data_IF_451789788889
#
_entry.id   IF_451789788889
#
_cell.length_a   1.000
_cell.length_b   1.000
_cell.length_c   1.000
_cell.angle_alpha   90.00
_cell.angle_beta   90.00
_cell.angle_gamma   90.00
#
_symmetry.space_group_name_H-M   'P 1'
#
loop_
_entity.id
_entity.type
_entity.pdbx_description
1 polymer ?
#
# COMPACT_ATOMS: atom_id res chain seq x y z
N UNK A 1 -4.04 33.68 27.12
CA UNK A 1 -3.73 33.28 25.93
C UNK A 1 -4.73 33.52 24.88
N UNK A 2 -3.78 33.52 23.71
CA UNK A 2 -4.31 34.21 22.58
C UNK A 2 -5.42 32.85 22.04
N UNK A 3 -6.74 32.82 21.81
CA UNK A 3 -7.46 32.13 21.34
C UNK A 3 -6.59 31.69 19.55
N UNK A 4 -6.10 30.23 19.85
CA UNK A 4 -5.79 29.70 18.74
C UNK A 4 -7.08 29.20 17.68
N UNK A 5 -7.07 30.11 16.35
CA UNK A 5 -8.03 30.58 15.52
C UNK A 5 -7.46 29.72 14.48
N UNK A 6 -8.39 28.67 14.25
CA UNK A 6 -8.42 27.67 13.01
C UNK A 6 -9.28 27.86 11.87
N UNK A 7 -9.04 28.02 10.52
CA UNK A 7 -9.50 28.29 9.66
C UNK A 7 -9.96 27.00 9.66
N UNK A 8 -11.50 26.91 9.07
CA UNK A 8 -12.28 26.05 8.92
C UNK A 8 -12.54 25.91 7.43
N UNK A 9 -13.91 24.89 7.02
CA UNK A 9 -14.14 26.06 5.48
C UNK A 9 -15.31 26.14 5.92
N UNK A 10 -15.91 27.08 4.61
CA UNK A 10 -17.07 27.72 4.82
C UNK A 10 -18.13 26.70 5.35
N UNK A 11 -18.53 25.58 4.28
CA UNK A 11 -19.37 24.57 4.27
C UNK A 11 -19.44 23.81 5.63
N UNK A 12 -18.60 23.42 6.16
CA UNK A 12 -18.51 23.78 7.78
C UNK A 12 -18.91 24.27 8.74
N UNK A 13 -18.40 25.26 8.78
CA UNK A 13 -18.65 26.89 9.36
C UNK A 13 -20.49 26.92 9.55
N UNK A 14 -21.03 26.55 8.37
CA UNK A 14 -22.26 26.72 7.64
C UNK A 14 -22.95 25.38 8.88
N UNK A 15 -22.43 24.28 9.11
CA UNK A 15 -23.00 23.17 9.59
C UNK A 15 -22.93 23.72 11.40
N UNK A 16 -21.76 23.92 11.53
CA UNK A 16 -21.52 24.27 13.25
C UNK A 16 -22.57 25.47 13.48
N UNK A 17 -22.84 26.49 12.95
CA UNK A 17 -23.71 27.43 13.06
C UNK A 17 -25.10 27.18 13.01
N UNK A 18 -26.15 26.10 11.92
CA UNK A 18 -26.85 25.78 11.98
C UNK A 18 -27.37 24.83 13.09
N UNK A 19 -26.55 24.21 13.61
CA UNK A 19 -26.54 23.37 14.85
C UNK A 19 -26.63 24.28 16.08
N UNK A 20 -26.09 25.49 16.03
CA UNK A 20 -25.62 25.64 16.99
C UNK A 20 -26.74 26.98 17.25
N UNK A 21 -27.27 27.31 16.64
CA UNK A 21 -28.96 28.27 15.94
C UNK A 21 -30.20 26.97 16.30
N UNK A 22 -30.22 25.90 16.57
CA UNK A 22 -30.97 25.38 16.58
C UNK A 22 -30.86 24.90 17.88
N UNK A 23 -30.12 25.51 18.77
CA UNK A 23 -29.71 24.61 20.04
C UNK A 23 -28.95 23.77 20.47
N UNK A 24 -28.24 22.74 19.73
CA UNK A 24 -27.33 22.28 20.09
C UNK A 24 -25.72 22.71 20.32
N UNK A 25 -25.17 22.25 20.85
CA UNK A 25 -23.79 21.81 20.58
C UNK A 25 -23.03 21.64 19.51
N UNK A 26 -21.59 22.25 18.65
CA UNK A 26 -21.58 21.37 17.93
C UNK A 26 -19.89 21.57 17.61
N UNK A 27 -19.08 20.72 16.87
CA UNK A 27 -17.83 20.92 17.29
C UNK A 27 -16.81 20.65 15.76
N UNK A 28 -15.51 20.72 15.15
CA UNK A 28 -14.97 20.08 14.28
C UNK A 28 -14.18 19.36 15.14
N UNK A 29 -13.80 18.02 15.06
CA UNK A 29 -13.11 16.94 16.08
C UNK A 29 -12.74 16.09 15.26
N UNK A 30 -11.21 15.84 15.98
CA UNK A 30 -10.02 14.68 15.47
C UNK A 30 -9.31 15.13 14.11
N UNK A 31 -9.34 14.15 13.42
CA UNK A 31 -7.98 14.60 12.34
C UNK A 31 -8.31 15.63 11.42
N UNK A 32 -9.15 16.57 11.60
CA UNK A 32 -9.29 17.54 11.11
C UNK A 32 -8.62 19.06 11.95
N UNK A 33 -8.94 18.48 13.12
CA UNK A 33 -8.14 19.53 14.54
C UNK A 33 -6.96 19.19 14.44
N UNK A 34 -6.35 17.70 14.39
CA UNK A 34 -5.01 17.10 14.54
C UNK A 34 -4.08 18.12 13.59
N UNK A 35 -4.60 17.70 12.34
CA UNK A 35 -3.69 18.39 11.08
C UNK A 35 -3.72 20.12 10.70
N UNK A 36 -4.51 20.89 11.23
CA UNK A 36 -4.74 22.15 11.59
C UNK A 36 -4.09 22.67 12.23
N UNK A 37 -3.57 22.14 13.36
CA UNK A 37 -2.67 22.12 14.58
C UNK A 37 -1.52 22.44 13.86
N UNK A 38 -0.94 21.11 13.18
CA UNK A 38 0.23 20.86 12.21
C UNK A 38 0.57 22.06 11.29
N UNK A 39 -0.28 22.64 10.95
CA UNK A 39 -0.39 23.31 9.76
C UNK A 39 -0.07 22.51 8.33
N UNK A 40 -1.21 21.19 8.76
CA UNK A 40 -1.58 20.34 7.31
C UNK A 40 -2.83 21.13 6.61
N UNK A 41 -2.77 20.78 5.76
CA UNK A 41 -4.36 20.81 5.11
C UNK A 41 -5.45 19.43 5.31
N UNK A 42 -6.48 19.74 6.46
CA UNK A 42 -7.27 18.58 6.52
C UNK A 42 -8.14 17.75 4.72
N UNK A 43 -7.77 16.49 5.23
CA UNK A 43 -8.41 15.96 3.98
C UNK A 43 -10.05 15.97 3.99
N UNK A 44 -10.49 15.86 5.41
CA UNK A 44 -12.09 15.49 5.59
C UNK A 44 -12.02 16.43 6.80
N UNK A 45 -13.40 16.37 7.34
CA UNK A 45 -13.95 17.39 8.40
C UNK A 45 -14.86 17.03 8.79
N UNK A 46 -14.92 15.72 10.14
CA UNK A 46 -15.84 15.23 11.07
C UNK A 46 -16.04 16.46 11.82
N UNK A 47 -17.77 16.49 12.56
CA UNK A 47 -18.64 16.90 12.85
C UNK A 47 -18.47 16.48 14.09
N UNK A 48 -18.96 16.51 15.46
CA UNK A 48 -19.73 16.31 16.61
C UNK A 48 -20.42 17.06 17.30
N UNK A 49 -21.90 16.51 17.61
CA UNK A 49 -22.63 17.17 18.16
C UNK A 49 -23.52 16.73 19.47
N UNK A 50 -24.52 17.51 20.13
CA UNK A 50 -25.10 17.11 20.96
C UNK A 50 -26.69 16.99 20.44
N UNK A 51 -26.79 17.02 19.36
CA UNK A 51 -28.14 17.32 18.15
C UNK A 51 -28.30 15.23 17.88
N UNK A 52 -28.98 14.77 18.21
CA UNK A 52 -29.97 12.94 17.65
C UNK A 52 -29.75 13.28 16.26
N UNK A 53 -29.54 12.27 15.58
CA UNK A 53 -29.50 12.15 13.73
C UNK A 53 -30.86 12.58 13.57
N UNK A 54 -31.87 12.65 13.96
CA UNK A 54 -33.31 12.99 13.71
C UNK A 54 -33.24 14.42 13.59
N UNK A 55 -32.46 15.30 14.30
CA UNK A 55 -32.71 16.41 15.00
C UNK A 55 -31.37 17.11 13.91
N UNK A 56 -30.27 16.37 13.50
CA UNK A 56 -29.55 16.79 12.95
C UNK A 56 -30.23 17.02 11.19
N UNK A 57 -31.13 15.80 10.71
CA UNK A 57 -32.21 15.76 9.75
C UNK A 57 -33.29 16.63 9.51
N UNK A 58 -33.70 17.32 11.31
CA UNK A 58 -34.63 18.40 11.30
C UNK A 58 -33.71 19.58 10.78
N UNK A 59 -32.89 19.61 11.20
CA UNK A 59 -31.90 21.07 10.53
C UNK A 59 -31.58 21.41 9.37
N UNK A 60 -31.27 20.38 8.77
CA UNK A 60 -30.69 20.10 7.59
C UNK A 60 -31.16 19.67 6.28
N UNK A 61 -32.16 20.22 4.96
CA UNK A 61 -32.69 19.65 3.98
C UNK A 61 -32.06 18.38 3.52
N UNK A 62 -30.65 18.46 3.00
CA UNK A 62 -30.05 17.43 2.40
C UNK A 62 -28.71 16.56 3.01
N UNK A 63 -29.20 15.34 3.67
CA UNK A 63 -28.67 14.78 4.55
C UNK A 63 -28.70 12.99 4.03
N UNK A 64 -27.61 12.17 4.26
CA UNK A 64 -27.65 10.86 3.88
C UNK A 64 -27.19 10.14 4.89
N UNK A 65 -28.29 8.92 5.24
CA UNK A 65 -28.24 8.20 6.50
C UNK A 65 -26.63 7.08 5.69
N UNK A 66 -25.22 7.63 6.33
CA UNK A 66 -24.46 6.90 6.42
C UNK A 66 -23.85 6.11 7.71
N UNK A 67 -25.02 5.81 8.89
CA UNK A 67 -24.28 5.35 10.10
C UNK A 67 -25.56 5.85 11.06
N UNK A 68 -26.51 5.63 10.95
CA UNK A 68 -27.24 6.23 11.90
C UNK A 68 -27.58 5.05 12.95
N UNK A 69 -27.60 4.08 12.92
CA UNK A 69 -26.91 3.07 13.93
C UNK A 69 -26.27 3.04 15.10
N UNK A 70 -25.26 4.18 14.38
CA UNK A 70 -24.05 4.33 15.12
C UNK A 70 -24.31 6.28 15.65
N UNK A 71 -24.99 6.76 15.17
CA UNK A 71 -25.05 8.23 15.26
C UNK A 71 -24.85 9.33 14.34
N UNK A 72 -24.47 8.55 13.21
CA UNK A 72 -23.80 9.37 12.37
C UNK A 72 -24.86 9.41 11.08
N UNK A 73 -24.77 10.50 10.73
CA UNK A 73 -25.61 11.56 9.27
C UNK A 73 -24.59 12.35 8.55
N UNK A 74 -24.57 12.09 7.58
CA UNK A 74 -23.89 12.96 6.53
C UNK A 74 -24.61 14.04 5.84
N UNK A 75 -24.21 15.19 6.57
CA UNK A 75 -25.35 16.61 5.56
C UNK A 75 -24.33 17.23 4.38
N UNK A 76 -25.29 17.33 3.14
CA UNK A 76 -25.20 17.64 1.97
C UNK A 76 -25.11 19.15 1.82
N UNK A 77 -24.10 19.94 1.28
CA UNK A 77 -24.02 21.12 1.53
C UNK A 77 -22.84 21.39 -0.09
N UNK A 78 -24.55 21.63 -0.88
CA UNK A 78 -24.27 21.53 -2.27
C UNK A 78 -23.79 20.09 -2.88
N UNK A 79 -21.77 19.78 -3.40
CA UNK A 79 -21.74 18.82 -3.73
C UNK A 79 -20.76 17.95 -2.77
N UNK A 80 -20.19 18.05 -1.79
CA UNK A 80 -19.51 18.39 -0.47
C UNK A 80 -20.91 17.52 0.72
N UNK A 81 -20.19 16.42 0.65
CA UNK A 81 -20.54 15.69 2.25
C UNK A 81 -19.66 15.55 3.36
N UNK A 82 -20.45 16.18 4.44
CA UNK A 82 -20.16 16.34 5.89
C UNK A 82 -20.21 15.46 6.66
N UNK A 83 -19.50 14.06 7.45
CA UNK A 83 -19.96 13.18 8.67
C UNK A 83 -20.46 14.22 10.01
N UNK A 84 -21.66 14.10 10.18
CA UNK A 84 -21.71 14.65 11.64
C UNK A 84 -22.54 13.85 12.46
N UNK A 85 -21.69 13.75 13.70
CA UNK A 85 -22.16 12.30 14.62
C UNK A 85 -22.75 12.75 15.94
N UNK A 86 -23.25 12.12 16.36
CA UNK A 86 -23.93 12.30 18.05
C UNK A 86 -23.38 12.23 19.00
N UNK A 87 -22.90 12.92 19.61
CA UNK A 87 -22.18 12.40 21.16
C UNK A 87 -22.64 11.15 21.67
N UNK A 88 -21.74 10.07 21.89
CA UNK A 88 -22.19 8.94 22.32
C UNK A 88 -21.13 8.47 23.26
N UNK A 89 -21.47 7.39 24.20
CA UNK A 89 -20.94 6.76 25.02
C UNK A 89 -20.74 5.25 24.16
N UNK A 90 -19.47 4.81 24.09
CA UNK A 90 -19.97 3.27 23.54
C UNK A 90 -19.87 2.12 24.47
N UNK A 91 -20.81 0.76 24.82
CA UNK A 91 -21.47 0.49 25.81
C UNK A 91 -19.89 -0.70 25.96
N UNK A 92 -20.34 -2.15 26.22
CA UNK A 92 -19.67 -3.17 25.98
C UNK A 92 -19.32 -3.55 24.41
N UNK A 93 -18.05 -4.11 24.07
CA UNK A 93 -17.58 -4.35 22.75
C UNK A 93 -18.03 -5.93 22.73
N UNK A 94 -18.80 -6.36 22.05
CA UNK A 94 -19.07 -7.85 22.35
C UNK A 94 -17.94 -8.77 21.08
N UNK A 95 -16.91 -8.17 20.12
CA UNK A 95 -16.31 -8.80 18.70
C UNK A 95 -14.89 -7.80 18.69
N UNK A 96 -14.76 -6.43 19.61
CA UNK A 96 -13.54 -6.37 19.71
C UNK A 96 -13.91 -4.96 18.26
N UNK A 97 -15.24 -4.51 18.10
CA UNK A 97 -15.50 -3.92 17.38
C UNK A 97 -16.23 -2.53 17.26
N UNK A 98 -17.71 -3.24 17.10
CA UNK A 98 -19.27 -2.84 17.59
C UNK A 98 -19.21 -3.18 19.01
N UNK A 99 -19.76 -1.56 19.98
CA UNK A 99 -20.60 -2.09 21.15
C UNK A 99 -21.96 -2.30 21.04
N UNK A 100 -21.93 -3.39 22.28
CA UNK A 100 -23.45 -3.63 21.97
C UNK A 100 -24.76 -2.92 21.82
N UNK A 101 -24.57 -1.74 22.54
CA UNK A 101 -25.32 -0.50 22.49
C UNK A 101 -24.62 0.64 22.59
N UNK A 102 -24.84 1.27 21.62
CA UNK A 102 -24.68 3.04 21.49
C UNK A 102 -25.86 4.08 22.22
N UNK A 103 -25.20 4.56 23.46
CA UNK A 103 -25.68 5.45 24.27
C UNK A 103 -25.30 7.16 23.93
N UNK A 104 -26.64 7.32 23.53
CA UNK A 104 -26.23 9.57 22.98
C UNK A 104 -25.99 9.69 24.32
N UNK A 105 -25.29 11.05 24.82
CA UNK A 105 -24.96 12.06 25.88
C UNK A 105 -25.18 12.98 24.55
N UNK A 106 -25.26 14.11 26.17
CA UNK A 106 -25.07 15.64 25.59
C UNK A 106 -23.87 16.28 25.71
N UNK A 107 -22.72 15.19 26.66
CA UNK A 107 -21.61 15.77 27.05
C UNK A 107 -20.12 15.56 25.69
N UNK A 108 -19.72 16.69 25.67
CA UNK A 108 -18.80 16.38 24.44
C UNK A 108 -17.49 15.55 25.07
N UNK A 109 -17.30 15.62 26.42
CA UNK A 109 -15.90 15.03 27.07
C UNK A 109 -15.92 13.68 26.70
N UNK A 110 -17.56 13.32 27.05
CA UNK A 110 -17.82 11.41 27.33
C UNK A 110 -17.20 11.22 25.76
N UNK A 111 -17.65 12.01 24.26
CA UNK A 111 -17.77 11.69 23.16
C UNK A 111 -15.87 11.50 22.60
N UNK A 112 -14.92 12.49 23.66
CA UNK A 112 -13.75 12.65 23.28
C UNK A 112 -12.95 11.47 24.13
N UNK A 113 -13.28 10.87 25.01
CA UNK A 113 -12.63 9.61 25.92
C UNK A 113 -12.66 8.80 25.30
N UNK A 114 -13.72 7.98 24.16
CA UNK A 114 -13.69 7.03 23.96
C UNK A 114 -13.06 7.10 22.42
N UNK A 115 -12.21 8.12 22.40
CA UNK A 115 -11.74 8.05 21.24
C UNK A 115 -9.74 7.16 21.33
N UNK A 116 -9.35 7.35 20.48
CA UNK A 116 -8.29 6.31 20.41
C UNK A 116 -7.05 7.01 21.09
N UNK A 117 -6.67 8.08 20.56
CA UNK A 117 -5.30 8.66 20.75
C UNK A 117 -5.54 9.98 21.03
N UNK A 118 -4.85 10.44 22.14
CA UNK A 118 -5.22 12.11 22.64
C UNK A 118 -5.00 13.38 21.66
N UNK A 119 -3.84 13.03 20.65
CA UNK A 119 -3.98 13.98 19.28
C UNK A 119 -5.10 14.14 18.09
N UNK A 120 -6.41 12.64 18.30
CA UNK A 120 -7.67 13.06 18.14
C UNK A 120 -8.35 13.32 18.74
N UNK A 121 -8.45 13.34 19.97
CA UNK A 121 -9.55 13.67 21.38
C UNK A 121 -9.55 14.89 21.66
N UNK A 122 -9.45 15.76 20.34
CA UNK A 122 -9.47 17.81 20.91
C UNK A 122 -10.41 18.04 19.63
N UNK A 123 -11.47 18.72 19.84
CA UNK A 123 -12.45 19.75 19.35
C UNK A 123 -12.75 20.98 19.33
N UNK A 124 -12.81 21.41 18.04
CA UNK A 124 -12.97 23.06 18.07
C UNK A 124 -14.04 23.50 17.64
N UNK A 125 -14.06 24.23 18.53
CA UNK A 125 -15.61 25.50 17.42
C UNK A 125 -14.97 26.97 17.17
N UNK A 126 -15.45 28.13 16.38
CA UNK A 126 -14.98 29.46 16.14
C UNK A 126 -15.39 30.24 17.39
N UNK A 127 -16.33 30.30 18.13
CA UNK A 127 -16.82 30.94 19.31
C UNK A 127 -16.58 30.18 20.47
N UNK A 128 -16.46 28.96 20.82
CA UNK A 128 -15.39 28.61 21.76
C UNK A 128 -14.19 27.77 22.37
N UNK A 129 -13.74 27.94 20.89
CA UNK A 129 -11.85 27.93 20.79
C UNK A 129 -12.32 26.09 20.80
N UNK A 130 -10.38 25.67 21.25
CA UNK A 130 -10.20 24.43 20.97
C UNK A 130 -10.75 23.80 22.42
N UNK A 131 -10.99 22.32 22.65
CA UNK A 131 -11.68 21.49 23.81
C UNK A 131 -10.25 20.60 23.67
N UNK A 132 -8.96 20.64 24.71
CA UNK A 132 -8.61 19.38 24.89
C UNK A 132 -8.44 18.67 26.26
N UNK A 133 -9.56 18.11 26.56
CA UNK A 133 -9.14 17.59 27.59
C UNK A 133 -8.08 16.45 28.17
N UNK A 134 -7.56 15.62 27.33
CA UNK A 134 -6.34 14.65 27.49
C UNK A 134 -4.95 15.10 26.93
N UNK A 135 -4.62 16.06 27.09
CA UNK A 135 -3.34 17.11 26.31
C UNK A 135 -2.91 16.81 25.21
N UNK A 136 -3.81 16.82 24.37
CA UNK A 136 -3.44 16.46 22.99
C UNK A 136 -2.45 17.14 22.10
N UNK A 137 -2.45 18.97 22.26
CA UNK A 137 -1.81 19.62 22.22
C UNK A 137 -0.64 19.98 22.66
N UNK A 138 -0.44 19.11 23.83
CA UNK A 138 1.05 19.07 24.36
C UNK A 138 1.55 18.09 23.49
N UNK A 139 0.83 16.52 23.65
CA UNK A 139 1.22 15.66 22.59
C UNK A 139 1.73 15.79 21.22
N UNK A 140 1.26 16.94 20.78
CA UNK A 140 1.50 17.18 19.67
C UNK A 140 2.81 17.66 19.35
N UNK A 141 3.04 19.24 20.17
CA UNK A 141 4.44 19.34 20.48
C UNK A 141 5.18 18.48 20.84
N UNK A 142 4.95 17.10 21.94
CA UNK A 142 6.36 16.45 21.88
C UNK A 142 6.33 15.69 20.88
N UNK A 143 5.53 15.28 19.99
CA UNK A 143 5.57 14.38 18.64
C UNK A 143 5.46 13.27 19.24
N UNK A 144 4.34 12.52 20.35
CA UNK A 144 3.92 11.85 21.00
C UNK A 144 2.45 11.28 20.64
N UNK A 145 2.38 9.86 20.17
CA UNK A 145 1.09 9.06 20.23
C UNK A 145 0.77 8.55 21.08
N UNK A 146 -0.51 9.05 22.26
CA UNK A 146 -0.48 8.65 23.58
C UNK A 146 -2.04 7.76 23.27
N UNK A 147 -2.68 6.86 23.70
CA UNK A 147 -3.79 6.55 24.41
C UNK A 147 -4.85 7.64 24.60
N UNK A 148 -5.69 7.37 24.65
CA UNK A 148 -7.10 8.42 25.58
C UNK A 148 -7.06 7.30 26.93
N UNK A 149 -6.91 7.93 27.96
CA UNK A 149 -7.08 7.06 29.60
C UNK A 149 -6.29 5.77 29.49
N UNK A 150 -6.61 4.71 29.82
CA UNK A 150 -5.99 3.86 29.74
C UNK A 150 -5.90 2.45 28.59
N UNK A 151 -4.65 2.62 28.53
CA UNK A 151 -4.39 1.81 26.50
C UNK A 151 -4.70 0.59 26.56
N UNK A 152 -4.58 -0.05 27.65
CA UNK A 152 -5.45 -1.89 27.76
C UNK A 152 -7.25 -1.60 27.45
N UNK A 153 -7.27 -0.54 28.33
CA UNK A 153 -9.05 -0.53 27.85
C UNK A 153 -9.68 -0.23 26.67
N UNK A 154 -8.63 1.14 25.82
CA UNK A 154 -8.62 1.25 24.35
C UNK A 154 -8.65 -0.05 23.51
N UNK A 155 -7.85 -0.58 23.41
CA UNK A 155 -7.42 -2.11 22.65
C UNK A 155 -8.40 -3.00 22.79
N UNK A 156 -8.88 -3.31 24.37
CA UNK A 156 -9.87 -4.40 24.24
C UNK A 156 -11.07 -4.01 23.81
N UNK A 157 -11.27 -2.75 23.96
CA UNK A 157 -12.40 -2.00 22.88
C UNK A 157 -13.09 -2.00 21.06
N UNK A 158 -11.58 -1.77 20.49
CA UNK A 158 -10.99 -2.56 19.06
C UNK A 158 -9.54 -2.59 19.08
N UNK A 159 -9.49 -3.74 18.54
CA UNK A 159 -7.91 -3.81 18.87
C UNK A 159 -7.25 -3.59 17.20
N UNK A 160 -7.86 -3.28 16.10
CA UNK A 160 -7.16 -2.11 15.05
C UNK A 160 -6.42 -0.64 16.02
N UNK A 161 -6.81 -0.06 17.03
CA UNK A 161 -6.11 1.09 17.64
C UNK A 161 -4.76 0.25 17.66
N UNK A 162 -3.98 -0.68 18.17
CA UNK A 162 -2.76 -1.64 17.55
C UNK A 162 -2.42 -1.26 16.95
N UNK A 163 -2.69 -0.88 15.58
CA UNK A 163 -2.52 -0.85 13.97
C UNK A 163 -2.34 0.63 13.33
N UNK A 164 -3.32 1.37 14.21
CA UNK A 164 -3.38 2.82 14.24
C UNK A 164 -2.74 3.12 14.45
N UNK A 165 -2.82 3.41 15.95
CA UNK A 165 -1.07 3.65 16.64
C UNK A 165 0.53 3.52 15.90
N UNK A 166 0.40 2.29 15.16
CA UNK A 166 1.87 2.63 14.25
C UNK A 166 1.49 3.65 12.78
N UNK A 167 0.47 3.13 13.19
CA UNK A 167 -0.25 4.29 11.40
C UNK A 167 0.21 5.58 11.68
N UNK A 168 -0.29 6.07 12.46
CA UNK A 168 -0.22 7.44 12.90
C UNK A 168 1.27 8.37 13.40
N UNK A 169 2.43 7.07 13.74
CA UNK A 169 3.59 6.96 14.00
C UNK A 169 4.04 7.25 12.84
N UNK A 170 3.99 6.20 12.17
CA UNK A 170 4.47 6.46 10.03
C UNK A 170 3.61 7.70 10.03
N UNK A 171 2.74 8.52 10.04
CA UNK A 171 2.03 9.23 8.74
C UNK A 171 2.79 10.64 9.41
N UNK A 172 3.32 10.71 11.01
CA UNK A 172 3.35 12.10 11.48
C UNK A 172 4.94 12.16 12.10
N UNK A 173 5.54 10.87 12.22
CA UNK A 173 6.98 10.79 12.31
C UNK A 173 6.86 10.78 14.03
N UNK A 174 6.08 10.52 14.59
CA UNK A 174 6.13 10.70 16.14
C UNK A 174 5.86 8.62 16.70
N UNK A 175 6.95 9.18 17.90
CA UNK A 175 6.98 8.20 18.80
C UNK A 175 5.61 7.73 19.43
N UNK A 176 5.31 6.26 19.77
CA UNK A 176 4.44 5.80 20.53
C UNK A 176 5.12 6.10 22.02
N UNK A 177 4.01 6.14 23.01
CA UNK A 177 4.61 6.29 24.45
C UNK A 177 4.65 5.19 25.37
N UNK A 178 5.51 4.98 26.46
CA UNK A 178 5.46 3.71 27.19
C UNK A 178 4.62 2.87 27.46
N UNK A 179 3.75 3.57 28.14
CA UNK A 179 2.49 2.34 28.18
C UNK A 179 1.50 2.21 27.22
N UNK A 180 1.38 3.13 26.33
CA UNK A 180 0.78 2.49 25.24
C UNK A 180 1.75 1.44 24.17
N UNK A 181 3.02 1.40 24.08
CA UNK A 181 3.96 0.43 23.36
C UNK A 181 3.81 -0.73 24.85
N UNK A 182 3.62 -0.93 25.57
CA UNK A 182 3.58 -2.07 26.56
C UNK A 182 1.79 -2.39 26.30
N UNK A 183 1.51 -1.53 26.22
CA UNK A 183 -0.34 -2.15 26.11
C UNK A 183 -0.51 -3.00 24.67
N UNK A 184 0.13 -2.64 23.57
CA UNK A 184 0.19 -3.07 22.40
C UNK A 184 0.83 -4.64 22.27
N UNK A 185 1.75 -4.47 23.01
CA UNK A 185 2.67 -5.82 23.21
C UNK A 185 1.53 -7.13 23.96
N UNK A 186 1.14 -6.36 25.00
CA UNK A 186 -0.03 -7.50 25.80
C UNK A 186 -1.02 -7.57 24.97
N UNK A 187 -1.53 -6.79 24.05
CA UNK A 187 -3.17 -6.82 23.99
C UNK A 187 -2.38 -7.39 22.26
N UNK A 188 -1.36 -7.11 21.76
CA UNK A 188 -1.51 -7.63 20.13
C UNK A 188 -1.93 -8.85 19.47
N UNK A 189 -2.08 -9.90 20.07
CA UNK A 189 -2.74 -11.17 19.80
C UNK A 189 -4.05 -11.20 19.44
N UNK A 190 -4.74 -9.93 19.79
CA UNK A 190 -6.25 -9.86 19.66
C UNK A 190 -6.32 -9.05 18.40
N UNK A 191 -5.41 -9.02 17.66
CA UNK A 191 -5.72 -8.82 15.65
C UNK A 191 -5.97 -9.77 15.16
N UNK A 192 -5.96 -10.66 15.70
CA UNK A 192 -6.34 -11.93 15.17
C UNK A 192 -7.76 -12.31 14.99
N UNK A 193 -8.50 -11.09 15.79
CA UNK A 193 -10.02 -11.41 15.57
C UNK A 193 -10.27 -9.83 14.86
N UNK A 194 -9.63 -9.64 13.55
CA UNK A 194 -9.66 -7.77 13.11
C UNK A 194 -9.72 -8.60 11.67
N UNK A 195 -10.63 -8.06 11.02
CA UNK A 195 -11.07 -9.07 9.61
C UNK A 195 -9.83 -8.19 8.46
N UNK A 196 -9.52 -9.07 7.36
CA UNK A 196 -8.44 -9.19 6.74
C UNK A 196 -8.74 -7.43 6.15
N UNK A 197 -9.28 -7.40 5.77
CA UNK A 197 -9.76 -5.65 5.02
C UNK A 197 -9.50 -4.88 6.07
N UNK A 198 -9.82 -4.58 7.51
CA UNK A 198 -9.01 -3.49 8.10
C UNK A 198 -7.68 -3.56 8.32
N UNK A 199 -7.80 -4.94 8.98
CA UNK A 199 -5.61 -5.00 8.35
C UNK A 199 -5.19 -4.48 7.44
N UNK A 200 -5.60 -4.95 6.14
CA UNK A 200 -5.45 -4.18 4.72
C UNK A 200 -5.09 -3.07 4.63
N UNK A 201 -5.93 -2.25 4.93
CA UNK A 201 -6.37 -0.90 5.42
C UNK A 201 -5.59 0.31 5.80
N UNK A 202 -5.09 -0.35 7.28
CA UNK A 202 -3.87 0.02 8.11
C UNK A 202 -2.39 0.04 7.55
N UNK A 203 -2.61 -1.31 6.99
CA UNK A 203 -0.94 -1.88 6.71
C UNK A 203 -0.54 -0.28 5.71
N UNK A 204 -1.53 -0.66 4.45
CA UNK A 204 -1.39 0.46 3.15
C UNK A 204 -1.51 1.51 3.29
N UNK A 205 -1.93 2.30 5.02
CA UNK A 205 -1.68 3.49 5.14
C UNK A 205 -0.53 3.91 5.63
N UNK A 206 0.74 2.85 6.06
CA UNK A 206 1.93 2.63 6.96
C UNK A 206 2.53 2.63 6.00
N UNK A 207 2.71 1.72 4.84
CA UNK A 207 3.47 1.56 3.67
C UNK A 207 3.45 3.29 2.95
N UNK A 208 2.53 3.42 2.63
CA UNK A 208 2.20 5.25 1.72
C UNK A 208 2.47 6.35 2.65
N UNK A 209 2.78 5.89 4.04
CA UNK A 209 3.49 7.37 4.64
C UNK A 209 4.35 7.61 4.55
N UNK A 210 5.01 8.83 5.09
CA UNK A 210 6.17 9.84 4.98
C UNK A 210 7.60 8.25 5.54
N UNK A 211 6.77 7.50 6.38
CA UNK A 211 7.90 6.81 7.26
C UNK A 211 7.73 5.65 6.87
N UNK A 212 7.78 4.36 5.91
CA UNK A 212 7.20 3.60 5.62
C UNK A 212 8.08 2.29 6.52
N UNK A 213 9.39 2.81 7.30
CA UNK A 213 10.13 2.39 7.77
C UNK A 213 9.60 1.68 9.34
N UNK A 214 8.72 2.46 9.33
CA UNK A 214 8.03 1.62 10.97
C UNK A 214 7.65 1.07 10.83
N UNK A 215 7.43 -0.36 9.35
CA UNK A 215 7.24 -1.54 10.22
C UNK A 215 8.23 -1.91 10.33
N UNK A 216 9.71 -1.63 11.06
CA UNK A 216 10.25 -2.29 12.38
C UNK A 216 9.87 -1.96 13.16
N UNK A 217 9.11 -0.61 13.76
CA UNK A 217 8.77 -0.29 14.71
C UNK A 217 7.47 -1.40 14.93
N UNK A 218 6.51 -1.77 14.37
CA UNK A 218 4.99 -2.91 14.01
C UNK A 218 6.02 -3.99 14.69
N UNK A 219 7.16 -4.98 13.53
CA UNK A 219 7.34 -6.22 13.98
C UNK A 219 8.10 -5.86 15.69
N UNK A 220 8.90 -5.08 16.38
CA UNK A 220 9.61 -4.59 17.18
C UNK A 220 8.03 -5.03 18.49
N UNK A 221 7.09 -4.57 17.96
CA UNK A 221 6.15 -4.51 19.06
C UNK A 221 4.88 -6.13 18.94
N UNK A 222 5.92 -6.52 17.84
CA UNK A 222 4.66 -8.56 17.58
C UNK A 222 3.56 -7.86 16.81
N UNK A 223 3.52 -6.87 16.18
CA UNK A 223 2.07 -6.89 15.41
C UNK A 223 2.53 -7.66 13.97
N UNK A 224 3.65 -7.87 13.33
CA UNK A 224 3.77 -8.18 12.03
C UNK A 224 3.45 -9.64 12.47
N UNK A 225 4.50 -10.27 13.45
CA UNK A 225 4.26 -11.73 13.86
C UNK A 225 2.41 -12.39 13.82
N UNK A 226 1.72 -11.30 14.14
CA UNK A 226 0.07 -11.48 13.95
C UNK A 226 -0.38 -11.49 12.67
N UNK A 227 -0.38 -10.45 11.78
CA UNK A 227 -0.41 -9.51 10.76
C UNK A 227 0.52 -10.12 9.90
N UNK A 228 1.14 -10.34 9.44
CA UNK A 228 2.15 -10.52 8.42
C UNK A 228 3.55 -11.22 8.79
N UNK A 229 3.61 -12.06 9.08
CA UNK A 229 4.87 -13.19 9.41
C UNK A 229 6.15 -13.35 8.98
N UNK A 230 5.96 -13.37 7.37
CA UNK A 230 6.58 -13.59 6.81
C UNK A 230 7.50 -12.18 6.79
N UNK A 231 7.39 -11.27 7.48
CA UNK A 231 8.03 -10.09 7.16
C UNK A 231 9.29 -10.18 8.48
N UNK A 232 8.80 -10.94 9.52
CA UNK A 232 9.56 -11.34 10.74
C UNK A 232 10.76 -12.19 9.90
N UNK A 233 10.36 -12.77 9.06
CA UNK A 233 11.57 -14.29 8.76
C UNK A 233 12.52 -13.67 7.96
N UNK A 234 12.58 -11.84 7.29
CA UNK A 234 14.01 -11.65 6.60
C UNK A 234 14.67 -10.81 7.97
N UNK A 235 13.98 -10.27 8.93
CA UNK A 235 14.59 -9.74 9.86
C UNK A 235 16.03 -10.47 9.93
N UNK A 236 17.08 -9.64 10.42
CA UNK A 236 18.61 -10.35 10.39
C UNK A 236 19.19 -11.35 9.84
N UNK A 237 18.67 -11.25 8.48
CA UNK A 237 19.08 -12.16 7.65
C UNK A 237 20.30 -12.01 6.69
N UNK A 238 21.38 -11.84 7.22
CA UNK A 238 22.50 -11.87 6.04
C UNK A 238 22.88 -11.35 4.90
N UNK A 239 23.49 -10.89 4.16
CA UNK A 239 23.85 -10.65 2.73
C UNK A 239 24.72 -10.28 2.07
N UNK A 240 25.70 -11.14 2.51
CA UNK A 240 27.18 -10.80 2.22
C UNK A 240 27.41 -11.40 0.86
N UNK A 241 27.58 -10.03 0.17
CA UNK A 241 27.46 -10.37 -1.59
C UNK A 241 27.81 -8.78 -1.47
N UNK A 242 28.69 -8.65 -2.70
CA UNK A 242 29.42 -7.16 -3.32
C UNK A 242 28.28 -6.07 -3.40
N UNK A 243 26.73 -6.55 -3.49
CA UNK A 243 26.16 -5.25 -4.02
C UNK A 243 25.40 -4.58 -2.50
N UNK A 244 25.90 -5.83 -1.17
CA UNK A 244 24.71 -5.27 -0.51
C UNK A 244 25.62 -5.29 0.90
N UNK A 245 25.35 -4.25 1.82
CA UNK A 245 26.03 -3.80 3.10
C UNK A 245 25.13 -3.99 4.16
N UNK A 246 23.39 -3.93 3.70
CA UNK A 246 22.46 -4.07 4.77
C UNK A 246 21.97 -5.67 4.79
N UNK A 247 21.30 -5.88 5.87
CA UNK A 247 20.84 -7.25 5.96
C UNK A 247 19.38 -6.95 5.04
N UNK A 248 18.68 -7.99 5.09
CA UNK A 248 17.26 -8.22 3.98
C UNK A 248 16.57 -7.09 4.53
N UNK A 249 16.30 -6.95 6.18
CA UNK A 249 15.06 -6.37 6.16
C UNK A 249 15.34 -4.85 5.77
N UNK A 250 16.38 -4.49 6.59
CA UNK A 250 17.26 -2.80 6.13
C UNK A 250 17.13 -2.80 4.62
N UNK A 251 17.51 -3.56 4.13
CA UNK A 251 17.86 -3.52 2.63
C UNK A 251 16.15 -3.21 2.20
N UNK A 252 15.47 -3.67 2.36
CA UNK A 252 13.85 -3.79 2.07
C UNK A 252 13.08 -2.51 2.48
N UNK A 253 13.43 -1.66 3.82
CA UNK A 253 13.11 -0.76 4.51
C UNK A 253 13.70 0.58 3.51
N UNK A 254 14.73 0.54 3.07
CA UNK A 254 15.54 1.41 2.05
C UNK A 254 14.72 1.77 0.64
N UNK A 255 14.77 0.18 0.22
CA UNK A 255 14.24 -0.01 -0.86
C UNK A 255 12.80 0.97 -0.67
N UNK A 256 11.91 0.44 0.17
CA UNK A 256 10.21 1.55 0.47
C UNK A 256 10.65 3.16 0.29
N UNK A 257 11.33 3.35 1.42
CA UNK A 257 11.43 4.87 1.44
C UNK A 257 12.02 5.56 0.12
N UNK A 258 12.56 4.51 -0.84
CA UNK A 258 13.64 5.44 -1.99
C UNK A 258 12.39 5.58 -3.29
N UNK A 259 10.93 5.06 -2.87
CA UNK A 259 10.08 4.38 -4.16
C UNK A 259 9.38 5.62 -4.07
N UNK A 260 8.14 6.16 -4.28
CA UNK A 260 7.00 7.20 -4.43
C UNK A 260 5.99 6.43 -3.61
N UNK A 261 5.04 7.13 -2.60
CA UNK A 261 3.82 6.34 -1.75
C UNK A 261 2.85 5.92 -2.69
N UNK A 262 3.13 5.28 -3.58
CA UNK A 262 1.96 4.51 -4.32
C UNK A 262 1.66 3.21 -3.53
N UNK A 263 0.57 2.39 -3.75
CA UNK A 263 -0.24 1.31 -2.90
C UNK A 263 0.47 0.15 -3.60
N UNK A 264 0.56 -0.41 -4.84
CA UNK A 264 1.69 -0.74 -5.94
C UNK A 264 2.93 -1.19 -5.21
N UNK A 265 3.29 -0.01 -5.82
CA UNK A 265 5.19 -0.23 -5.78
C UNK A 265 5.59 0.03 -4.39
N UNK A 266 4.60 0.31 -3.20
CA UNK A 266 5.04 0.05 -1.61
C UNK A 266 4.93 -0.95 -1.33
N UNK A 267 3.79 -2.22 -1.74
CA UNK A 267 3.67 -3.56 -1.41
C UNK A 267 4.69 -4.45 -2.15
N UNK A 268 4.79 -4.12 -3.50
CA UNK A 268 6.19 -4.30 -4.03
C UNK A 268 7.47 -4.84 -3.57
N UNK A 269 7.73 -3.45 -2.94
CA UNK A 269 9.14 -3.44 -2.42
C UNK A 269 9.07 -3.74 -0.77
N UNK A 270 7.84 -3.95 -0.20
CA UNK A 270 7.42 -4.61 1.11
C UNK A 270 7.87 -6.42 0.97
N UNK A 271 7.71 -6.71 -0.51
CA UNK A 271 7.22 -8.43 0.04
C UNK A 271 8.36 -8.88 -1.70
N UNK A 272 9.45 -7.52 -2.20
CA UNK A 272 10.30 -8.59 -3.48
C UNK A 272 10.96 -9.36 -2.98
N UNK A 273 12.05 -9.30 -1.69
CA UNK A 273 12.36 -9.86 -0.75
C UNK A 273 12.18 -11.03 0.30
N UNK A 274 10.78 -11.29 0.48
CA UNK A 274 10.61 -12.24 1.18
C UNK A 274 10.76 -13.87 1.09
N UNK A 275 11.31 -14.03 -0.71
CA UNK A 275 12.15 -15.55 -0.34
C UNK A 275 13.35 -15.34 -0.26
N UNK A 276 14.04 -14.90 0.33
CA UNK A 276 15.53 -15.09 0.41
C UNK A 276 15.84 -15.76 1.59
N UNK A 277 15.22 -15.65 2.82
CA UNK A 277 15.24 -16.48 3.73
C UNK A 277 15.26 -18.49 3.65
N UNK A 278 14.24 -18.67 2.43
CA UNK A 278 14.19 -19.81 1.92
C UNK A 278 15.28 -20.43 1.01
N UNK A 279 15.90 -19.44 0.18
CA UNK A 279 16.79 -19.84 -1.04
C UNK A 279 18.09 -19.58 -0.32
N UNK A 280 18.76 -19.23 0.79
CA UNK A 280 20.09 -18.80 1.28
C UNK A 280 20.46 -19.61 1.03
N UNK A 281 22.44 -19.61 0.40
CA UNK A 281 23.06 -20.65 0.31
C UNK A 281 24.50 -19.56 1.12
N UNK A 282 25.30 -20.35 1.21
CA UNK A 282 26.54 -19.53 1.47
C UNK A 282 27.48 -20.53 0.54
N UNK A 283 28.50 -20.07 -0.21
CA UNK A 283 29.20 -20.63 -1.36
C UNK A 283 30.56 -20.66 -0.87
N UNK A 284 31.31 -21.21 -1.38
CA UNK A 284 32.81 -21.53 -0.91
C UNK A 284 33.95 -20.56 -0.19
N UNK A 285 33.51 -19.30 -0.94
CA UNK A 285 34.37 -18.03 -0.85
C UNK A 285 33.59 -16.85 0.22
N UNK A 286 32.61 -17.69 1.04
CA UNK A 286 32.00 -17.40 2.33
C UNK A 286 30.77 -16.38 1.73
N UNK A 287 30.55 -16.10 0.35
CA UNK A 287 29.64 -15.27 -0.65
C UNK A 287 28.61 -15.92 -0.60
N UNK A 288 27.12 -15.38 0.05
CA UNK A 288 25.50 -15.57 0.31
C UNK A 288 25.28 -15.47 -1.34
N UNK A 289 24.42 -16.46 -1.79
CA UNK A 289 23.44 -16.15 -3.18
C UNK A 289 22.30 -16.60 -2.89
N UNK A 290 21.30 -16.11 -3.31
CA UNK A 290 19.89 -16.29 -3.55
C UNK A 290 18.98 -16.77 -4.53
N UNK A 291 19.41 -17.86 -5.37
CA UNK A 291 18.91 -18.07 -6.18
C UNK A 291 17.64 -18.47 -6.73
N UNK A 292 16.87 -18.07 -7.35
CA UNK A 292 15.25 -18.32 -7.53
C UNK A 292 15.08 -17.38 -6.01
N UNK A 293 14.82 -16.19 -5.66
CA UNK A 293 13.92 -15.49 -4.25
C UNK A 293 12.97 -14.84 -5.23
N UNK A 294 12.90 -14.45 -6.46
CA UNK A 294 11.81 -13.21 -6.76
C UNK A 294 10.93 -14.23 -7.19
N UNK A 295 10.80 -15.59 -7.36
CA UNK A 295 9.58 -16.95 -7.63
C UNK A 295 9.35 -17.57 -6.58
N UNK A 296 10.09 -17.18 -5.36
CA UNK A 296 9.60 -17.09 -3.93
C UNK A 296 8.91 -16.54 -3.58
N UNK A 297 9.50 -15.32 -3.05
CA UNK A 297 8.90 -13.70 -3.36
C UNK A 297 7.49 -13.69 -3.97
N UNK A 298 7.41 -14.18 -5.12
CA UNK A 298 6.66 -13.91 -5.98
C UNK A 298 5.10 -14.88 -5.15
N UNK A 299 5.54 -15.70 -4.63
CA UNK A 299 4.48 -17.26 -3.87
C UNK A 299 4.28 -16.44 -2.52
N UNK A 300 4.68 -16.13 -2.35
CA UNK A 300 4.71 -15.51 -1.02
C UNK A 300 3.71 -13.82 -1.00
N UNK A 301 3.86 -12.91 -2.23
CA UNK A 301 3.19 -11.92 -2.26
C UNK A 301 1.77 -12.30 -2.69
N UNK A 302 1.54 -13.52 -3.50
CA UNK A 302 0.13 -13.89 -3.57
C UNK A 302 -0.65 -14.41 -2.83
N UNK A 303 0.11 -15.92 -2.01
CA UNK A 303 -0.47 -15.74 -0.65
C UNK A 303 -0.96 -14.77 0.37
N UNK A 304 0.12 -13.72 0.69
CA UNK A 304 -0.19 -12.43 1.53
C UNK A 304 -1.52 -11.45 0.79
N UNK A 305 -1.27 -11.32 -0.32
CA UNK A 305 -2.42 -10.37 -1.35
C UNK A 305 -3.99 -11.19 -0.70
N UNK A 306 -4.03 -12.71 -0.78
CA UNK A 306 -5.36 -13.13 -1.02
C UNK A 306 -5.84 -13.39 0.46
N UNK A 307 -4.68 -13.71 1.52
CA UNK A 307 -5.03 -13.57 3.13
C UNK A 307 -5.66 -12.55 3.44
N UNK A 308 -4.98 -11.44 2.90
CA UNK A 308 -5.20 -9.74 3.08
C UNK A 308 -6.18 -9.29 2.11
N UNK A 309 -7.09 -9.80 1.10
CA UNK A 309 -8.29 -9.54 0.75
C UNK A 309 -7.84 -8.76 -0.13
N UNK A 310 -6.51 -8.13 -0.64
CA UNK A 310 -6.55 -7.58 -1.71
C UNK A 310 -7.02 -7.74 -3.63
N UNK A 311 -7.89 -6.30 -4.28
CA UNK A 311 -8.46 -6.67 -5.34
C UNK A 311 -7.88 -6.96 -6.15
N UNK A 312 -8.09 -7.86 -7.29
CA UNK A 312 -7.20 -8.72 -7.96
C UNK A 312 -6.11 -8.15 -9.10
N UNK A 313 -6.55 -6.66 -9.69
CA UNK A 313 -5.73 -5.73 -10.35
C UNK A 313 -4.10 -5.27 -9.48
N UNK A 314 -4.77 -4.88 -7.81
CA UNK A 314 -3.29 -4.91 -7.21
C UNK A 314 -2.59 -6.10 -6.78
N UNK A 315 -3.25 -7.06 -6.75
CA UNK A 315 -2.42 -8.35 -6.63
C UNK A 315 -1.78 -8.39 -7.87
N UNK A 316 -2.80 -8.87 -8.93
CA UNK A 316 -2.18 -8.99 -10.64
C UNK A 316 -0.55 -8.08 -10.52
N UNK A 317 -0.93 -6.86 -10.17
CA UNK A 317 0.20 -6.15 -10.47
C UNK A 317 1.40 -6.29 -9.39
N UNK A 318 1.35 -6.59 -7.94
CA UNK A 318 2.15 -6.67 -7.15
C UNK A 318 3.14 -7.91 -7.34
N UNK A 319 2.43 -8.93 -7.47
CA UNK A 319 2.59 -10.49 -8.14
C UNK A 319 3.66 -10.43 -9.12
N UNK A 320 3.44 -10.00 -10.20
CA UNK A 320 4.16 -10.09 -11.21
C UNK A 320 5.57 -8.65 -10.91
N UNK A 321 5.92 -7.45 -10.43
CA UNK A 321 6.69 -6.59 -10.17
C UNK A 321 7.95 -7.45 -9.26
N UNK A 322 6.84 -8.37 -7.87
CA UNK A 322 7.44 -8.65 -7.09
C UNK A 322 8.42 -10.08 -8.02
N UNK A 323 7.90 -10.63 -8.95
CA UNK A 323 8.45 -11.96 -9.74
C UNK A 323 9.71 -11.58 -10.37
N UNK A 324 9.26 -10.54 -11.27
CA UNK A 324 10.08 -9.89 -12.13
C UNK A 324 11.30 -8.18 -11.66
N UNK A 325 11.13 -8.25 -10.23
CA UNK A 325 12.04 -6.89 -9.67
C UNK A 325 13.30 -7.38 -9.92
N UNK A 326 13.77 -8.46 -10.10
CA UNK A 326 15.52 -9.12 -9.97
C UNK A 326 16.15 -9.15 -11.24
N UNK A 327 14.96 -9.10 -12.49
CA UNK A 327 15.42 -9.20 -14.14
C UNK A 327 16.65 -8.91 -14.45
N UNK A 328 17.66 -9.60 -15.26
CA UNK A 328 18.59 -8.94 -15.52
C UNK A 328 18.52 -9.10 -17.04
N UNK A 329 18.69 -8.28 -17.53
CA UNK A 329 18.60 -7.55 -18.96
C UNK A 329 19.76 -6.51 -19.40
N UNK A 330 20.01 -6.57 -20.77
CA UNK A 330 21.24 -5.15 -20.97
C UNK A 330 20.19 -4.10 -21.72
N UNK A 331 21.23 -3.06 -22.20
CA UNK A 331 20.23 -1.31 -22.84
C UNK A 331 20.03 -2.22 -24.57
N UNK A 332 20.37 -3.22 -24.90
CA UNK A 332 19.99 -3.60 -26.71
C UNK A 332 18.38 -3.53 -26.57
N UNK A 333 18.07 -2.97 -28.08
CA UNK A 333 17.21 -2.87 -28.10
C UNK A 333 16.19 -4.76 -28.12
N UNK A 334 16.78 -5.38 -28.41
CA UNK A 334 16.50 -7.20 -28.41
C UNK A 334 16.31 -7.47 -27.08
N UNK A 335 16.97 -6.99 -25.91
CA UNK A 335 17.11 -7.54 -24.60
C UNK A 335 15.80 -6.24 -23.50
N UNK A 336 15.64 -5.46 -24.35
CA UNK A 336 14.42 -4.56 -23.42
C UNK A 336 13.02 -5.10 -24.51
N UNK A 337 13.06 -5.64 -25.60
CA UNK A 337 11.54 -6.24 -26.31
C UNK A 337 11.48 -7.25 -25.50
N UNK A 338 12.33 -8.45 -24.83
CA UNK A 338 12.68 -9.52 -24.41
C UNK A 338 12.06 -9.47 -22.94
N UNK A 339 12.30 -8.06 -22.36
CA UNK A 339 12.21 -8.35 -20.75
C UNK A 339 10.19 -7.34 -21.21
N UNK A 340 10.27 -6.45 -21.68
CA UNK A 340 8.93 -5.95 -22.18
C UNK A 340 7.66 -7.20 -22.90
N UNK A 341 8.37 -8.27 -23.27
CA UNK A 341 7.56 -9.29 -23.82
C UNK A 341 6.97 -10.10 -22.12
N UNK A 342 8.28 -10.47 -21.36
CA UNK A 342 8.24 -11.18 -19.85
C UNK A 342 7.25 -10.30 -19.06
N UNK A 343 7.64 -9.01 -18.89
CA UNK A 343 7.27 -7.74 -17.14
C UNK A 343 5.79 -7.43 -18.01
N UNK A 344 5.68 -7.77 -19.29
CA UNK A 344 4.11 -6.78 -20.08
C UNK A 344 4.55 -5.08 -19.96
N UNK A 345 4.20 -4.53 -20.75
CA UNK A 345 4.46 -2.79 -21.11
C UNK A 345 3.32 -2.40 -20.09
N UNK A 346 1.92 -3.07 -20.07
CA UNK A 346 1.12 -2.26 -18.63
C UNK A 346 1.64 -1.77 -17.04
N UNK A 347 2.79 -2.91 -16.85
CA UNK A 347 3.36 -2.47 -15.60
C UNK A 347 5.17 -1.96 -15.72
N UNK A 348 5.55 -1.69 -16.86
CA UNK A 348 6.96 -1.76 -17.20
C UNK A 348 7.57 -0.37 -17.06
N UNK A 349 6.85 0.26 -16.79
CA UNK A 349 7.43 1.80 -15.82
C UNK A 349 7.50 1.40 -14.30
N UNK A 350 6.75 1.36 -13.83
CA UNK A 350 6.42 0.73 -12.29
C UNK A 350 7.55 -0.86 -12.42
N UNK A 351 7.97 -1.45 -13.18
CA UNK A 351 8.85 -2.13 -13.06
C UNK A 351 10.58 -1.30 -12.69
N UNK A 352 10.36 -0.60 -13.78
CA UNK A 352 11.86 0.44 -13.90
C UNK A 352 11.91 1.37 -12.14
N UNK A 353 11.09 1.87 -11.83
CA UNK A 353 10.74 2.25 -10.28
C UNK A 353 11.56 1.55 -9.38
N UNK A 354 10.66 0.42 -9.71
CA UNK A 354 11.22 -0.98 -8.57
C UNK A 354 12.59 -1.09 -8.62
N UNK A 355 13.36 -1.34 -9.94
CA UNK A 355 14.68 -1.73 -10.44
C UNK A 355 15.35 -0.27 -9.78
N UNK A 356 15.03 0.91 -9.96
CA UNK A 356 15.65 2.04 -9.12
C UNK A 356 15.60 1.89 -7.62
N UNK A 357 14.43 2.19 -7.10
CA UNK A 357 14.59 1.91 -5.83
C UNK A 357 15.34 0.77 -4.76
N UNK A 358 15.30 -0.60 -5.59
CA UNK A 358 16.63 -1.39 -5.11
C UNK A 358 17.83 -0.87 -5.50
N UNK A 359 17.99 -0.56 -6.53
CA UNK A 359 19.47 -0.29 -6.16
C UNK A 359 19.79 0.82 -5.77
N UNK A 360 19.24 1.98 -5.33
CA UNK A 360 19.58 2.95 -4.73
C UNK A 360 19.75 2.39 -2.67
N UNK A 361 18.90 1.44 -2.47
CA UNK A 361 19.17 0.41 -1.36
C UNK A 361 20.09 -0.42 -1.50
N UNK A 362 20.94 -0.52 -2.42
CA UNK A 362 22.15 -1.59 -2.56
C UNK A 362 23.95 -0.78 -2.11
N UNK A 363 24.36 -1.63 -1.95
CA UNK A 363 25.90 -0.76 -2.05
C UNK A 363 26.31 0.57 -2.23
N UNK A 364 26.22 1.42 -1.78
CA UNK A 364 27.12 2.72 -2.73
C UNK A 364 27.33 2.63 -3.57
N UNK A 365 28.85 2.15 -3.13
CA UNK A 365 30.18 1.86 -4.44
C UNK A 365 29.51 1.19 -5.99
N UNK A 366 28.47 0.48 -5.82
CA UNK A 366 27.88 0.02 -7.14
C UNK A 366 26.42 0.99 -7.54
N UNK A 367 26.17 1.60 -6.81
CA UNK A 367 24.84 2.63 -7.30
C UNK A 367 24.98 2.89 -8.27
N UNK A 368 25.91 4.00 -8.46
CA UNK A 368 26.15 5.23 -9.70
C UNK A 368 26.22 4.17 -11.29
N UNK A 369 26.64 3.30 -11.14
CA UNK A 369 27.04 2.26 -12.42
C UNK A 369 25.91 1.74 -12.89
N UNK A 370 24.98 1.16 -11.35
CA UNK A 370 23.75 0.51 -11.54
C UNK A 370 22.57 1.23 -12.21
N UNK A 371 22.74 2.56 -11.81
CA UNK A 371 21.67 3.67 -12.04
C UNK A 371 22.01 4.17 -13.64
N UNK A 372 23.37 4.49 -14.46
CA UNK A 372 23.77 4.49 -14.96
C UNK A 372 23.43 3.48 -16.46
N UNK A 373 23.01 2.14 -16.04
CA UNK A 373 22.68 1.65 -16.69
C UNK A 373 21.48 1.19 -17.47
N UNK A 374 20.43 1.67 -15.82
CA UNK A 374 19.15 0.96 -15.78
C UNK A 374 19.05 2.79 -16.75
N UNK A 375 19.40 4.20 -16.96
CA UNK A 375 19.12 5.12 -17.31
C UNK A 375 19.26 4.78 -19.19
N UNK A 376 20.13 3.74 -19.41
CA UNK A 376 20.45 3.35 -20.69
C UNK A 376 19.31 2.27 -20.66
N UNK A 377 18.68 1.55 -19.92
CA UNK A 377 17.48 0.95 -20.54
C UNK A 377 16.01 1.65 -20.79
N UNK A 378 16.03 2.43 -19.72
CA UNK A 378 14.72 3.63 -20.20
C UNK A 378 14.89 3.98 -21.05
N UNK A 379 16.10 4.54 -21.81
CA UNK A 379 16.09 5.25 -22.87
C UNK A 379 15.73 4.56 -23.85
N UNK A 380 16.23 2.81 -24.01
CA UNK A 380 16.08 1.99 -25.02
C UNK A 380 14.73 1.40 -25.24
N UNK A 381 13.77 1.43 -23.65
CA UNK A 381 12.64 1.16 -23.56
C UNK A 381 11.60 2.27 -24.48
N UNK A 382 11.82 3.32 -24.13
CA UNK A 382 11.18 4.55 -24.52
C UNK A 382 11.22 4.67 -25.87
N UNK A 383 12.37 4.56 -26.88
CA UNK A 383 12.71 3.96 -28.37
C UNK A 383 11.87 3.29 -28.63
N UNK A 384 12.09 2.01 -28.44
CA UNK A 384 11.47 0.73 -28.59
C UNK A 384 9.37 1.12 -28.66
N UNK A 385 9.33 1.75 -28.02
CA UNK A 385 7.64 2.33 -27.74
C UNK A 385 7.69 3.04 -28.46
N UNK A 386 8.28 4.20 -28.95
CA UNK A 386 7.80 4.47 -30.07
C UNK A 386 7.81 4.83 -31.51
N UNK A 387 9.26 3.72 -31.73
CA UNK A 387 9.22 2.76 -32.99
C UNK A 387 7.88 1.92 -33.13
N UNK A 388 7.08 1.53 -31.94
CA UNK A 388 6.19 0.57 -31.99
C UNK A 388 6.87 -0.36 -32.86
N UNK A 389 7.62 -1.15 -31.93
CA UNK A 389 8.75 -2.42 -32.71
C UNK A 389 7.62 -3.65 -31.80
N UNK A 390 7.70 -4.32 -32.35
CA UNK A 390 6.62 -6.22 -31.53
C UNK A 390 7.55 -6.59 -30.72
N UNK A 391 7.13 -7.24 -29.65
CA UNK A 391 7.60 -7.71 -28.57
C UNK A 391 6.62 -9.01 -28.14
N UNK A 392 4.97 -8.93 -28.32
CA UNK A 392 4.12 -9.41 -28.06
C UNK A 392 3.56 -10.30 -29.10
N UNK A 393 2.87 -11.48 -29.19
CA UNK A 393 2.01 -12.28 -30.08
C UNK A 393 1.11 -11.37 -30.66
N UNK A 394 0.41 -10.36 -30.12
CA UNK A 394 -0.87 -9.56 -30.85
C UNK A 394 -0.39 -8.52 -31.71
N UNK A 395 1.43 -8.19 -31.55
CA UNK A 395 1.83 -7.19 -32.73
C UNK A 395 2.28 -7.92 -33.75
N UNK A 396 2.69 -8.95 -34.20
CA UNK A 396 2.94 -10.01 -34.86
C UNK A 396 1.80 -9.68 -36.35
N UNK A 397 2.51 -9.51 -37.54
CA UNK A 397 1.49 -9.43 -38.99
C UNK A 397 0.77 -10.60 -39.05
N UNK A 398 0.80 -11.72 -38.53
CA UNK A 398 -0.38 -12.78 -38.74
C UNK A 398 -0.71 -13.33 -37.13
N UNK A 399 -1.77 -13.73 -37.26
CA UNK A 399 -2.63 -13.89 -36.32
C UNK A 399 -3.14 -15.33 -36.00
N UNK A 400 -3.34 -16.19 -35.11
CA UNK A 400 -3.82 -17.60 -35.10
C UNK A 400 -4.77 -18.48 -36.40
N UNK A 401 -5.87 -17.38 -36.93
CA UNK A 401 -6.55 -18.16 -38.04
C UNK A 401 -5.38 -17.95 -39.29
N UNK A 402 -4.45 -16.88 -39.25
CA UNK A 402 -3.93 -17.00 -40.46
C UNK A 402 -3.03 -18.45 -40.38
N UNK A 403 -2.58 -19.08 -39.30
CA UNK A 403 -1.97 -20.06 -38.89
C UNK A 403 -2.84 -21.54 -39.23
N UNK A 404 -3.97 -21.42 -38.92
CA UNK A 404 -4.65 -22.32 -38.82
C UNK A 404 -4.95 -22.48 -40.77
N UNK A 405 -5.26 -21.55 -41.39
CA UNK A 405 -5.18 -21.20 -42.68
C UNK A 405 -4.02 -22.06 -43.27
N UNK A 406 -2.64 -22.03 -42.83
CA UNK A 406 -1.61 -22.61 -43.48
C UNK A 406 -1.33 -24.04 -43.06
N UNK A 407 -2.87 -24.75 -42.37
CA UNK A 407 -2.61 -25.78 -41.77
C UNK A 407 -2.34 -26.15 -40.46
N UNK A 408 -2.06 -25.42 -39.77
CA UNK A 408 -1.46 -25.72 -38.19
C UNK A 408 -2.92 -25.66 -37.31
N UNK A 409 -3.23 -27.19 -36.68
CA UNK A 409 -4.34 -27.28 -35.80
C UNK A 409 -4.80 -26.26 -34.58
N UNK A 410 -5.83 -26.22 -34.29
CA UNK A 410 -6.06 -25.46 -33.18
C UNK A 410 -5.40 -26.29 -32.04
N UNK A 411 -4.84 -25.52 -31.03
CA UNK A 411 -4.22 -26.41 -30.05
C UNK A 411 -2.75 -26.14 -29.13
N UNK A 412 -2.27 -26.67 -28.52
CA UNK A 412 -1.07 -25.97 -27.92
C UNK A 412 -0.14 -25.49 -28.70
N UNK A 413 -0.10 -26.65 -30.27
CA UNK A 413 0.64 -26.18 -31.48
C UNK A 413 0.59 -24.92 -31.93
N UNK A 414 -0.69 -24.40 -31.94
CA UNK A 414 -0.62 -23.22 -32.20
C UNK A 414 0.08 -22.10 -31.45
N UNK A 415 -0.45 -22.13 -30.16
CA UNK A 415 0.19 -21.15 -29.27
C UNK A 415 1.92 -21.29 -28.99
N UNK A 416 2.67 -22.51 -29.20
CA UNK A 416 3.82 -22.61 -29.24
C UNK A 416 4.34 -21.92 -30.62
N UNK A 417 3.83 -22.09 -31.36
CA UNK A 417 4.08 -21.46 -32.89
C UNK A 417 4.20 -20.17 -32.87
N UNK A 418 3.04 -19.22 -32.22
CA UNK A 418 2.74 -18.20 -32.15
C UNK A 418 3.98 -17.53 -31.27
N UNK A 419 4.25 -18.15 -30.21
CA UNK A 419 5.56 -17.94 -29.33
C UNK A 419 6.57 -18.03 -29.74
N UNK A 420 6.88 -19.23 -31.19
CA UNK A 420 8.83 -18.84 -31.42
C UNK A 420 8.55 -17.90 -32.39
N UNK A 421 7.30 -17.50 -33.28
CA UNK A 421 7.35 -16.28 -34.04
C UNK A 421 7.69 -15.03 -33.61
N UNK A 422 7.22 -15.01 -32.33
CA UNK A 422 7.31 -14.00 -31.28
C UNK A 422 8.65 -13.81 -30.89
N UNK A 423 9.52 -14.77 -30.41
CA UNK A 423 10.83 -14.92 -30.49
C UNK A 423 11.71 -14.42 -31.70
N UNK A 424 11.13 -15.22 -32.97
CA UNK A 424 12.22 -14.17 -34.00
C UNK A 424 11.98 -13.10 -34.04
N UNK A 425 10.71 -12.50 -34.12
CA UNK A 425 10.28 -10.53 -34.40
C UNK A 425 11.17 -10.14 -33.27
N UNK A 426 11.48 -10.84 -32.19
CA UNK A 426 11.89 -9.65 -30.75
C UNK A 426 13.63 -9.70 -31.40
N UNK A 427 14.05 -11.07 -31.84
CA UNK A 427 15.58 -10.52 -32.74
C UNK A 427 15.64 -9.86 -33.32
N UNK A 428 14.68 -10.04 -34.70
CA UNK A 428 15.12 -9.57 -35.81
C UNK A 428 13.25 -8.99 -36.09
N UNK A 429 13.27 -7.27 -35.89
CA UNK A 429 11.84 -6.71 -36.79
C UNK A 429 11.70 -6.70 -37.76
N UNK A 430 12.44 -7.23 -38.94
CA UNK A 430 12.33 -7.74 -40.32
C UNK A 430 11.42 -8.93 -40.27
N UNK A 431 11.40 -9.56 -39.59
CA UNK A 431 10.88 -10.79 -39.35
C UNK A 431 9.21 -10.70 -39.46
N UNK A 432 9.00 -9.52 -39.03
CA UNK A 432 7.22 -9.21 -38.78
C UNK A 432 6.86 -8.57 -39.92
N UNK A 433 6.98 -9.92 -41.03
CA UNK A 433 5.93 -9.58 -42.32
C UNK A 433 5.78 -11.02 -42.35
N UNK A 434 4.23 -11.34 -42.75
CA UNK A 434 3.28 -11.87 -43.29
C UNK A 434 3.81 -13.08 -44.09
N UNK A 435 4.90 -13.47 -45.09
CA UNK A 435 5.16 -13.76 -46.01
C UNK A 435 6.20 -14.88 -45.47
N UNK A 436 7.33 -13.90 -44.28
CA UNK A 436 8.08 -14.33 -43.42
C UNK A 436 7.42 -15.18 -42.35
N UNK A 437 6.88 -14.84 -41.51
CA UNK A 437 6.09 -15.86 -40.69
C UNK A 437 5.61 -16.78 -40.84
N UNK A 438 4.62 -16.89 -42.47
CA UNK A 438 4.02 -18.08 -42.56
C UNK A 438 5.54 -19.29 -42.96
N UNK A 439 6.13 -18.81 -43.76
CA UNK A 439 7.59 -19.52 -43.86
C UNK A 439 8.18 -19.85 -42.77
N UNK A 440 8.36 -19.56 -41.84
CA UNK A 440 8.71 -20.04 -40.22
C UNK A 440 8.19 -20.83 -39.86
N UNK A 441 6.48 -20.48 -39.77
CA UNK A 441 5.73 -21.13 -39.10
C UNK A 441 5.60 -22.90 -39.65
N UNK A 442 5.28 -22.82 -41.09
CA UNK A 442 5.88 -23.86 -41.98
C UNK A 442 6.48 -24.92 -41.13
N UNK A 443 8.05 -24.10 -41.14
CA UNK A 443 9.41 -25.02 -40.76
C UNK A 443 8.54 -25.47 -39.28
N UNK A 444 8.41 -24.66 -38.44
CA UNK A 444 8.35 -25.26 -36.66
C UNK A 444 6.80 -25.89 -36.70
N UNK A 445 5.72 -26.10 -37.55
CA UNK A 445 4.86 -27.30 -37.39
C UNK A 445 5.26 -28.63 -37.02
N UNK A 446 6.31 -29.16 -37.61
CA UNK A 446 6.62 -30.30 -38.19
C UNK A 446 8.21 -30.41 -37.05
N UNK A 447 8.55 -29.39 -36.59
CA UNK A 447 10.07 -29.37 -35.28
C UNK A 447 9.72 -29.87 -33.91
N UNK A 448 10.15 -30.73 -33.25
CA UNK A 448 9.20 -31.37 -31.70
C UNK A 448 9.69 -29.83 -30.88
N UNK A 449 11.05 -29.14 -31.54
CA UNK A 449 11.43 -28.48 -30.82
C UNK A 449 10.85 -27.07 -30.41
N UNK A 450 9.60 -26.92 -31.09
CA UNK A 450 8.51 -25.80 -30.74
C UNK A 450 8.30 -25.69 -29.51
N UNK A 451 7.85 -26.90 -29.00
CA UNK A 451 8.14 -26.88 -27.55
C UNK A 451 8.77 -26.43 -26.48
N UNK A 452 9.79 -26.50 -26.86
CA UNK A 452 11.23 -26.31 -25.93
C UNK A 452 11.05 -24.61 -25.77
N UNK A 453 11.36 -24.17 -24.70
CA UNK A 453 11.35 -22.78 -24.24
C UNK A 453 12.75 -22.59 -24.58
N UNK A 454 13.07 -21.56 -25.36
CA UNK A 454 14.41 -20.56 -24.99
C UNK A 454 15.23 -20.89 -23.56
N UNK A 455 16.57 -21.83 -23.55
CA UNK A 455 17.05 -21.46 -22.21
C UNK A 455 17.32 -20.48 -21.74
N UNK A 456 16.97 -19.89 -20.61
CA UNK A 456 17.23 -18.32 -19.74
C UNK A 456 18.33 -18.36 -19.65
N UNK A 457 19.61 -17.84 -20.97
CA UNK A 457 20.79 -17.34 -20.11
C UNK A 457 20.54 -16.48 -19.08
N UNK A 458 20.32 -16.92 -17.74
CA UNK A 458 20.58 -16.03 -16.32
C UNK A 458 21.22 -16.73 -15.33
N UNK A 459 22.29 -16.77 -15.60
CA UNK A 459 23.70 -17.35 -15.18
C UNK A 459 24.14 -15.92 -14.40
#
# INVERSE_FOLDING_TARGET
MERLSMRIPENAAVILKGLSEAGYEAYVVGGCVRDSLLGREPKDWDITTSARPEQVKAVFAHTIDTGIEHGTVTVMIGKEGYEVTTYRIDGEYEDSRHPKEVQFTSQLLEDLKRRDFTINAMAYNPDRGIVDAFDGIGDLERKIIRCVGVPQERFDEDALRIMRAVRFSAQLGFEIDGPTKEAITEKVQQLENISAERIQMELVKILVSDHPEYMRLACDLGITAVVLPEYDRIRGVSQHTPNHIYDVEEHTLRAMMNIVPDKVLRLTMLMHDFGKPDVKKVVEDGREIFYKHPEVSAAYAEKIMRRLKFDNDTRTKVVRLVKWHGLKYDASEVSVRRALNRVGQDIFEDFIKVQHADIEAKNPAVIPGKLALLAEKEKTYHKVIAEGQCFTVRQLAIGGLDLIRAGIEPGPLLGAVLDKLTEAVIDDQRMNNKEKLLELAEKLKDDPAVFTPKEDFFM
#
